data_IF_779277145099
#
_entry.id   IF_779277145099
#
_cell.length_a   1.000
_cell.length_b   1.000
_cell.length_c   1.000
_cell.angle_alpha   90.00
_cell.angle_beta   90.00
_cell.angle_gamma   90.00
#
_symmetry.space_group_name_H-M   'P 1'
#
loop_
_entity.id
_entity.type
_entity.pdbx_description
1 polymer ?
#
# COMPACT_ATOMS: atom_id res chain seq x y z
N UNK A 1 -32.89 -0.02 -34.25
CA UNK A 1 -32.52 0.54 -32.84
C UNK A 1 -31.93 -0.13 -31.71
N UNK A 2 -30.75 -0.41 -31.76
CA UNK A 2 -29.62 -1.05 -30.63
C UNK A 2 -28.54 -0.37 -30.13
N UNK A 3 -28.66 0.19 -29.33
CA UNK A 3 -27.41 1.03 -28.55
C UNK A 3 -26.41 -0.08 -28.51
N UNK A 4 -25.03 0.95 -28.95
CA UNK A 4 -23.63 0.40 -29.05
C UNK A 4 -22.81 -0.39 -27.53
N UNK A 5 -22.46 -1.58 -28.03
CA UNK A 5 -20.87 -2.20 -27.55
C UNK A 5 -20.46 -0.78 -27.07
N UNK A 6 -20.42 -1.00 -25.38
CA UNK A 6 -19.60 -0.15 -24.91
C UNK A 6 -18.22 -0.50 -25.15
N UNK A 7 -17.09 0.52 -25.86
CA UNK A 7 -15.79 0.67 -25.93
C UNK A 7 -15.38 1.24 -24.91
N UNK A 8 -14.43 0.61 -23.88
CA UNK A 8 -13.69 1.19 -22.98
C UNK A 8 -12.44 0.00 -22.95
N UNK A 9 -11.59 0.12 -23.72
CA UNK A 9 -10.37 -0.41 -23.32
C UNK A 9 -9.96 0.56 -22.41
N UNK A 10 -10.00 0.25 -21.17
CA UNK A 10 -9.06 0.75 -20.27
C UNK A 10 -7.72 0.23 -19.91
N UNK A 11 -6.68 1.09 -20.05
CA UNK A 11 -5.25 0.82 -19.86
C UNK A 11 -4.92 -0.30 -19.02
N UNK A 12 -4.53 -1.62 -19.15
CA UNK A 12 -4.51 -2.29 -18.28
C UNK A 12 -3.11 -2.07 -17.31
N UNK A 13 -3.64 -1.03 -16.74
CA UNK A 13 -2.86 -0.77 -15.61
C UNK A 13 -1.69 -2.16 -15.33
N UNK A 14 -0.71 -2.31 -15.27
CA UNK A 14 -0.11 -3.89 -14.86
C UNK A 14 -0.53 -4.27 -13.58
N UNK A 15 -1.04 -4.80 -12.90
CA UNK A 15 -1.45 -4.52 -11.43
C UNK A 15 -0.68 -5.48 -10.87
N UNK A 16 0.49 -5.20 -10.06
CA UNK A 16 1.91 -6.18 -9.48
C UNK A 16 0.90 -7.53 -8.86
N UNK A 17 1.28 -8.34 -8.73
CA UNK A 17 0.44 -9.80 -8.17
C UNK A 17 1.23 -8.90 -6.61
N UNK A 18 0.05 -9.16 -5.61
CA UNK A 18 1.04 -8.87 -3.84
C UNK A 18 1.34 -9.73 -3.45
N UNK A 19 1.22 -11.24 -3.93
CA UNK A 19 1.72 -12.35 -3.46
C UNK A 19 3.11 -11.99 -3.46
N UNK A 20 3.99 -11.34 -4.93
CA UNK A 20 5.09 -11.85 -5.04
C UNK A 20 5.46 -9.98 -4.60
N UNK A 21 5.13 -9.25 -3.98
CA UNK A 21 5.62 -7.85 -3.14
C UNK A 21 5.56 -8.35 -1.85
N UNK A 22 4.93 -9.36 -1.37
CA UNK A 22 4.77 -9.21 -0.04
C UNK A 22 6.14 -9.78 0.43
N UNK A 23 6.24 -9.59 1.94
CA UNK A 23 7.41 -9.52 3.14
C UNK A 23 7.35 -10.96 3.18
N UNK A 24 8.48 -11.84 3.50
CA UNK A 24 8.78 -12.90 3.52
C UNK A 24 8.87 -12.94 4.80
N UNK A 25 7.85 -14.23 5.48
CA UNK A 25 7.80 -14.32 7.00
C UNK A 25 8.35 -15.82 7.35
N UNK A 26 8.60 -15.75 8.52
CA UNK A 26 9.15 -16.93 9.58
C UNK A 26 7.99 -17.97 9.43
N UNK A 27 8.71 -19.28 9.99
CA UNK A 27 7.89 -20.48 10.35
C UNK A 27 6.73 -19.87 11.34
N UNK A 28 7.14 -18.63 11.98
CA UNK A 28 6.41 -18.58 13.16
C UNK A 28 4.94 -17.12 12.86
N UNK A 29 5.17 -16.61 11.45
CA UNK A 29 4.17 -15.70 10.67
C UNK A 29 4.91 -14.38 10.81
N UNK A 30 6.21 -14.17 11.71
CA UNK A 30 6.16 -13.08 12.33
C UNK A 30 7.22 -12.35 10.59
N UNK A 31 7.56 -10.84 10.60
CA UNK A 31 7.82 -9.91 9.21
C UNK A 31 9.37 -10.50 9.85
N UNK A 32 10.34 -11.09 8.60
CA UNK A 32 12.07 -10.86 8.95
C UNK A 32 12.18 -10.42 8.28
N UNK A 33 12.40 -8.90 9.25
CA UNK A 33 12.75 -7.28 8.46
C UNK A 33 12.50 -6.64 9.93
N UNK A 34 13.40 -5.66 9.90
CA UNK A 34 13.40 -4.29 10.59
C UNK A 34 12.15 -3.81 10.40
N UNK A 35 11.32 -3.51 11.38
CA UNK A 35 10.28 -1.95 11.22
C UNK A 35 11.02 -0.76 11.65
N UNK A 36 11.55 0.04 10.66
CA UNK A 36 11.66 1.29 10.90
C UNK A 36 10.65 1.97 11.72
N UNK A 37 10.65 2.61 12.54
CA UNK A 37 10.06 3.53 13.97
C UNK A 37 10.53 5.16 13.43
N UNK A 38 9.21 5.83 12.28
CA UNK A 38 8.95 6.63 11.18
C UNK A 38 8.57 7.87 11.96
N UNK A 39 8.18 7.58 13.21
CA UNK A 39 7.08 8.78 13.99
C UNK A 39 8.19 9.59 14.10
N UNK A 40 9.37 9.21 14.76
CA UNK A 40 10.55 10.52 15.00
C UNK A 40 10.76 11.38 13.76
N UNK A 41 10.57 11.23 12.65
CA UNK A 41 10.99 11.80 11.89
C UNK A 41 10.11 12.40 10.59
N UNK A 42 8.97 12.33 10.84
CA UNK A 42 7.50 12.64 9.96
C UNK A 42 7.38 14.68 10.43
N UNK A 43 8.20 14.79 11.39
CA UNK A 43 8.39 16.41 11.45
C UNK A 43 9.23 17.49 10.74
N UNK A 44 9.93 16.77 9.60
CA UNK A 44 10.33 17.91 8.63
C UNK A 44 9.42 17.92 7.67
N UNK A 45 9.08 18.75 7.18
CA UNK A 45 8.13 18.97 5.78
C UNK A 45 8.85 18.69 4.56
N UNK A 46 9.97 18.36 4.60
CA UNK A 46 10.57 18.09 2.78
C UNK A 46 10.21 16.45 3.10
N UNK A 47 10.79 15.68 4.05
CA UNK A 47 10.55 14.21 4.45
C UNK A 47 9.42 13.67 4.31
N UNK A 48 8.36 14.61 5.06
CA UNK A 48 6.20 14.57 4.74
C UNK A 48 6.37 14.46 2.96
N UNK A 49 6.73 15.77 2.05
CA UNK A 49 6.39 15.40 1.15
C UNK A 49 6.91 14.42 -0.31
N UNK A 50 7.84 14.06 0.03
CA UNK A 50 9.02 12.55 -0.34
C UNK A 50 7.21 11.62 0.31
N UNK A 51 7.85 11.34 1.43
CA UNK A 51 6.56 10.27 2.10
C UNK A 51 5.55 10.38 1.43
N UNK A 52 4.48 11.67 1.30
CA UNK A 52 3.02 11.59 0.85
C UNK A 52 3.67 11.31 -0.91
N UNK A 53 4.51 11.49 -1.67
CA UNK A 53 4.97 10.99 -2.91
C UNK A 53 4.93 9.14 -3.40
N UNK A 54 5.84 9.03 -2.69
CA UNK A 54 5.96 7.13 -2.23
C UNK A 54 4.60 6.76 -1.66
N UNK A 55 3.71 7.59 -0.66
CA UNK A 55 2.67 6.57 -0.30
C UNK A 55 1.63 6.88 -1.25
N UNK A 56 1.54 7.94 -2.38
CA UNK A 56 0.48 7.64 -3.15
C UNK A 56 0.96 6.19 -4.57
N UNK A 57 2.17 6.65 -4.92
CA UNK A 57 2.98 5.81 -5.55
C UNK A 57 2.83 3.96 -5.56
N UNK A 58 2.83 3.80 -4.26
CA UNK A 58 2.71 2.05 -3.67
C UNK A 58 1.19 2.23 -3.78
N UNK A 59 0.28 3.13 -2.94
CA UNK A 59 -1.20 3.13 -3.05
C UNK A 59 -1.64 2.66 -4.75
N UNK A 60 -0.83 3.67 -5.90
CA UNK A 60 -1.33 3.35 -7.09
C UNK A 60 -0.83 2.03 -7.71
N UNK A 61 0.12 0.94 -7.33
CA UNK A 61 0.76 -0.01 -7.23
C UNK A 61 -0.11 -1.17 -6.79
N UNK A 62 -1.37 -1.15 -5.79
CA UNK A 62 -1.94 -2.24 -5.44
C UNK A 62 -2.97 -2.40 -6.39
N UNK A 63 -3.35 -3.85 -6.52
CA UNK A 63 -4.74 -3.92 -7.44
C UNK A 63 -5.84 -3.21 -6.71
N UNK A 64 -7.12 -2.54 -7.74
CA UNK A 64 -7.58 -1.86 -7.62
C UNK A 64 -8.75 -2.22 -6.03
N UNK A 65 -9.30 -3.81 -6.28
CA UNK A 65 -9.82 -4.59 -4.97
C UNK A 65 -8.85 -4.18 -3.59
N UNK A 66 -7.37 -4.27 -3.58
CA UNK A 66 -7.09 -4.22 -2.32
C UNK A 66 -6.87 -3.11 -2.22
N UNK A 67 -6.86 -1.92 -2.86
CA UNK A 67 -6.76 -0.17 -2.64
C UNK A 67 -8.15 0.21 -2.41
N UNK A 68 -8.97 -0.49 -2.79
CA UNK A 68 -10.64 -0.22 -2.12
C UNK A 68 -10.69 -0.65 -0.84
N UNK A 69 -10.58 -1.88 -0.67
CA UNK A 69 -10.49 -2.39 0.50
C UNK A 69 -9.51 -1.84 1.44
N UNK A 70 -8.77 -1.33 1.52
CA UNK A 70 -7.35 -0.37 2.48
C UNK A 70 -8.30 1.01 2.90
N UNK A 71 -9.17 1.82 1.60
CA UNK A 71 -9.20 2.99 1.68
C UNK A 71 -10.73 2.74 2.40
N UNK A 72 -11.49 2.22 2.43
CA UNK A 72 -12.76 1.86 2.77
C UNK A 72 -12.52 1.49 4.65
N UNK A 73 -11.28 0.90 4.84
CA UNK A 73 -11.02 0.21 5.98
C UNK A 73 -9.89 1.15 6.83
N UNK A 74 -8.88 2.20 6.43
CA UNK A 74 -8.08 2.64 7.06
C UNK A 74 -8.49 4.27 6.75
N UNK A 75 -9.28 4.87 5.26
CA UNK A 75 -9.21 6.41 5.19
C UNK A 75 -10.91 6.96 6.11
N UNK A 76 -11.77 5.81 5.56
CA UNK A 76 -13.65 5.88 5.43
C UNK A 76 -13.90 5.43 7.35
N UNK A 77 -12.93 4.57 7.86
CA UNK A 77 -13.01 4.04 8.62
C UNK A 77 -14.21 2.79 8.96
N UNK A 78 -14.78 2.12 7.80
CA UNK A 78 -15.87 1.19 8.12
C UNK A 78 -15.18 0.01 8.73
N UNK A 79 -16.30 -0.87 9.26
CA UNK A 79 -15.81 -2.40 9.77
C UNK A 79 -15.48 -2.77 8.64
N UNK A 80 -14.97 -4.23 9.23
CA UNK A 80 -14.70 -5.64 8.38
C UNK A 80 -16.18 -5.82 7.92
N UNK A 81 -17.10 -6.10 8.38
CA UNK A 81 -18.58 -6.59 8.03
C UNK A 81 -18.99 -5.55 7.09
N UNK A 82 -18.95 -4.29 7.42
CA UNK A 82 -19.53 -3.27 6.35
C UNK A 82 -18.63 -3.34 4.66
N UNK A 83 -17.63 -3.49 4.91
CA UNK A 83 -17.03 -3.59 3.93
C UNK A 83 -17.25 -4.88 3.21
N UNK A 84 -16.94 -5.93 3.77
CA UNK A 84 -17.82 -7.51 3.15
C UNK A 84 -19.00 -7.27 2.90
N UNK A 85 -20.20 -6.40 3.01
CA UNK A 85 -21.52 -6.02 2.64
C UNK A 85 -21.00 -5.45 1.10
N UNK A 86 -20.34 -4.24 1.74
CA UNK A 86 -20.26 -2.84 0.36
C UNK A 86 -19.75 -3.87 -0.92
N UNK A 87 -18.46 -4.48 -0.66
CA UNK A 87 -17.95 -5.36 -1.93
C UNK A 87 -18.53 -6.66 -2.50
N UNK A 88 -19.27 -7.16 -1.29
CA UNK A 88 -20.09 -8.38 -1.83
C UNK A 88 -18.77 -9.69 -1.80
N UNK A 89 -18.21 -9.75 -0.72
CA UNK A 89 -16.86 -10.53 -0.07
C UNK A 89 -17.11 -11.28 1.15
N UNK A 90 -16.15 -12.11 1.62
CA UNK A 90 -16.35 -13.21 2.86
C UNK A 90 -15.34 -12.07 3.86
N UNK A 91 -16.22 -11.92 5.32
CA UNK A 91 -15.30 -11.06 6.22
C UNK A 91 -13.53 -10.99 5.95
N UNK A 92 -13.42 -12.89 6.14
CA UNK A 92 -11.63 -12.97 6.16
C UNK A 92 -11.31 -12.55 4.82
N UNK A 93 -12.05 -12.51 3.87
CA UNK A 93 -11.30 -11.89 2.39
C UNK A 93 -10.73 -10.39 2.53
N UNK A 94 -11.89 -9.80 3.44
CA UNK A 94 -11.57 -8.41 3.95
C UNK A 94 -10.38 -8.15 4.39
N UNK A 95 -10.33 -9.15 5.66
CA UNK A 95 -8.71 -9.52 6.58
C UNK A 95 -7.96 -9.58 5.81
N UNK A 96 -7.68 -10.56 5.17
CA UNK A 96 -6.75 -10.69 4.47
C UNK A 96 -6.01 -9.78 3.00
N UNK A 97 -6.84 -8.91 2.29
CA UNK A 97 -6.92 -8.20 1.29
C UNK A 97 -6.04 -6.74 2.77
N UNK A 98 -6.88 -6.09 3.16
CA UNK A 98 -6.47 -5.23 4.33
C UNK A 98 -4.90 -5.25 4.64
N UNK A 99 -5.00 -6.50 5.51
CA UNK A 99 -3.32 -7.15 5.86
C UNK A 99 -2.46 -6.79 4.86
N UNK A 100 -2.71 -8.13 3.45
CA UNK A 100 -1.44 -7.79 2.93
C UNK A 100 -1.78 -6.25 1.68
N UNK A 101 -2.18 -5.76 1.61
CA UNK A 101 -2.17 -3.94 1.47
C UNK A 101 -1.43 -3.48 2.10
N UNK A 102 -1.86 -3.43 3.80
CA UNK A 102 -0.53 -2.65 4.18
C UNK A 102 0.53 -3.46 4.80
N UNK A 103 1.23 -4.71 4.69
CA UNK A 103 2.13 -5.08 4.30
C UNK A 103 2.95 -4.65 3.08
N UNK A 104 2.52 -4.90 1.53
CA UNK A 104 2.82 -4.27 0.72
C UNK A 104 3.12 -3.02 0.96
N UNK A 105 2.54 -1.90 1.46
CA UNK A 105 3.17 -0.51 1.68
C UNK A 105 4.20 -0.32 2.37
N UNK A 106 3.98 -1.21 3.81
CA UNK A 106 5.11 -1.10 4.11
C UNK A 106 6.70 -1.66 3.74
N UNK A 107 6.40 -2.37 3.06
CA UNK A 107 7.92 -2.43 2.28
C UNK A 107 8.43 -1.76 1.43
N UNK A 108 7.61 -1.40 0.47
CA UNK A 108 7.57 0.42 -0.60
C UNK A 108 8.15 0.95 0.41
N UNK A 109 7.62 1.68 1.13
CA UNK A 109 7.74 2.61 2.26
C UNK A 109 9.14 2.45 2.70
N UNK A 110 9.34 1.12 3.44
CA UNK A 110 11.03 0.86 3.96
C UNK A 110 11.95 1.03 2.70
N UNK A 111 11.82 0.45 1.88
CA UNK A 111 12.71 1.18 0.79
C UNK A 111 12.81 2.08 0.32
N UNK A 112 12.21 3.44 0.34
CA UNK A 112 11.97 4.58 0.01
C UNK A 112 13.28 5.15 1.10
N UNK A 113 12.35 5.16 2.46
CA UNK A 113 12.92 5.58 3.46
C UNK A 113 14.27 5.58 4.01
N UNK A 114 14.60 4.21 3.51
CA UNK A 114 16.04 3.77 3.43
C UNK A 114 16.97 4.03 2.39
N UNK A 115 16.18 4.64 1.66
CA UNK A 115 17.46 5.36 0.58
C UNK A 115 17.31 6.75 1.08
N UNK A 116 16.16 7.42 1.54
CA UNK A 116 16.48 9.10 2.11
C UNK A 116 17.66 8.84 2.83
N UNK A 117 17.79 8.21 3.47
CA UNK A 117 18.38 8.27 4.62
C UNK A 117 20.05 7.99 3.89
N UNK A 118 20.42 7.62 3.35
CA UNK A 118 21.50 7.51 2.31
C UNK A 118 22.09 8.58 1.76
N UNK A 119 21.05 9.29 0.85
CA UNK A 119 21.35 10.66 0.63
C UNK A 119 21.28 12.14 1.33
N UNK A 120 20.62 11.88 2.51
CA UNK A 120 21.41 13.20 3.77
C UNK A 120 22.47 12.39 4.23
N UNK A 121 23.11 11.54 4.42
CA UNK A 121 23.96 11.02 5.30
C UNK A 121 25.19 11.60 4.46
N UNK A 122 25.32 11.56 3.04
CA UNK A 122 26.29 11.98 2.03
C UNK A 122 26.25 13.53 1.86
N UNK A 123 25.59 14.18 1.95
CA UNK A 123 25.62 15.60 2.24
C UNK A 123 26.01 16.57 3.41
N UNK A 124 26.32 15.98 4.02
CA UNK A 124 26.82 16.90 5.11
C UNK A 124 28.44 16.69 5.73
N UNK A 125 29.33 16.16 4.32
CA UNK A 125 30.48 16.16 4.67
C UNK A 125 31.39 16.81 3.38
N UNK A 126 30.73 18.13 2.83
CA UNK A 126 31.19 19.35 1.78
C UNK A 126 30.56 20.67 2.46
#
# INVERSE_FOLDING_TARGET
MRPTRNSAAGRRRREVSLDEALPVFDERGRHVGPTVDWSARLDDPSIQTELRLALTAAINELPAVSRTTLVLRDVEGLSNVQIAEVLGISVPAVKTRVHRARLFLRKQLGDVVTTLNATTATGAAS
#
